data_IF_309866803465
#
_entry.id   IF_309866803465
#
_cell.length_a   1.000
_cell.length_b   1.000
_cell.length_c   1.000
_cell.angle_alpha   90.00
_cell.angle_beta   90.00
_cell.angle_gamma   90.00
#
_symmetry.space_group_name_H-M   'P 1'
#
loop_
_entity.id
_entity.type
_entity.pdbx_description
1 polymer ?
2 non-polymer ?
3 water ?
#
# COMPACT_ATOMS: atom_id res chain seq x y z
N UNK A 34 -6.11 -15.42 2.77
CA UNK A 34 -6.33 -16.78 2.16
C UNK A 34 -5.27 -17.79 2.57
N UNK A 35 -4.44 -18.22 1.60
CA UNK A 35 -3.33 -19.21 1.75
C UNK A 35 -2.29 -18.66 2.74
N UNK A 36 -1.61 -19.54 3.48
CA UNK A 36 -0.64 -19.17 4.54
C UNK A 36 0.52 -18.36 3.92
N UNK A 37 0.78 -18.54 2.61
CA UNK A 37 1.96 -18.00 1.91
C UNK A 37 1.95 -16.48 1.89
N UNK A 38 0.77 -15.90 1.69
CA UNK A 38 0.49 -14.45 1.80
C UNK A 38 0.88 -13.96 3.19
N UNK A 39 0.43 -14.66 4.24
CA UNK A 39 0.60 -14.25 5.65
C UNK A 39 2.06 -14.42 6.05
N UNK A 40 2.73 -15.46 5.55
CA UNK A 40 4.20 -15.64 5.75
C UNK A 40 4.93 -14.43 5.18
N UNK A 41 4.58 -14.01 3.96
CA UNK A 41 5.32 -12.91 3.27
C UNK A 41 5.15 -11.61 4.07
N UNK A 42 3.93 -11.34 4.53
CA UNK A 42 3.60 -10.11 5.30
C UNK A 42 4.30 -10.17 6.64
N UNK A 43 4.23 -11.30 7.35
CA UNK A 43 4.86 -11.47 8.68
C UNK A 43 6.39 -11.32 8.56
N UNK A 44 6.97 -11.80 7.47
CA UNK A 44 8.46 -11.72 7.26
C UNK A 44 8.89 -10.34 6.78
N UNK A 45 7.95 -9.43 6.53
CA UNK A 45 8.30 -8.03 6.17
C UNK A 45 8.54 -7.29 7.50
N UNK A 46 9.80 -7.11 7.87
CA UNK A 46 10.18 -6.54 9.20
C UNK A 46 9.78 -5.05 9.25
N UNK A 47 9.91 -4.33 8.13
CA UNK A 47 9.53 -2.88 8.05
C UNK A 47 8.03 -2.76 8.37
N UNK A 48 7.21 -3.52 7.62
CA UNK A 48 5.76 -3.57 7.80
C UNK A 48 5.43 -3.94 9.24
N UNK A 49 5.84 -5.12 9.69
CA UNK A 49 5.26 -5.70 10.92
C UNK A 49 5.84 -4.99 12.14
N UNK A 50 7.11 -4.61 12.09
CA UNK A 50 7.78 -3.93 13.24
C UNK A 50 7.32 -2.46 13.32
N UNK A 51 6.89 -1.84 12.21
CA UNK A 51 6.31 -0.46 12.24
C UNK A 51 4.99 -0.50 13.03
N UNK A 52 4.16 -1.52 12.79
CA UNK A 52 2.84 -1.69 13.47
C UNK A 52 3.12 -1.98 14.94
N UNK A 53 4.08 -2.86 15.21
CA UNK A 53 4.46 -3.27 16.59
C UNK A 53 4.93 -2.05 17.39
N UNK A 54 5.83 -1.26 16.80
CA UNK A 54 6.41 -0.04 17.43
C UNK A 54 5.32 0.98 17.71
N UNK A 55 4.46 1.27 16.72
CA UNK A 55 3.34 2.21 16.87
C UNK A 55 2.50 1.77 18.08
N UNK A 56 2.14 0.49 18.12
CA UNK A 56 1.22 -0.04 19.17
C UNK A 56 1.94 -0.05 20.54
N UNK A 57 3.12 -0.66 20.64
CA UNK A 57 3.82 -0.82 21.95
C UNK A 57 4.30 0.54 22.48
N UNK A 58 4.71 1.45 21.60
CA UNK A 58 5.27 2.77 22.00
C UNK A 58 4.14 3.80 22.18
N UNK A 59 2.88 3.45 21.91
CA UNK A 59 1.70 4.34 22.13
C UNK A 59 0.58 3.57 22.81
N UNK A 60 0.82 2.94 23.98
CA UNK A 60 -0.18 2.08 24.62
C UNK A 60 -1.38 2.88 25.13
N UNK A 61 -1.23 4.19 25.30
CA UNK A 61 -2.34 5.07 25.73
C UNK A 61 -3.46 5.05 24.70
N UNK A 62 -3.14 4.75 23.45
CA UNK A 62 -4.15 4.67 22.34
C UNK A 62 -4.95 3.37 22.53
N UNK A 63 -4.41 2.39 23.27
CA UNK A 63 -5.00 1.03 23.37
C UNK A 63 -5.54 0.71 24.77
N UNK A 64 -4.96 1.31 25.82
CA UNK A 64 -5.26 0.98 27.25
C UNK A 64 -6.78 1.01 27.47
N UNK A 65 -7.36 -0.13 27.83
CA UNK A 65 -8.79 -0.28 28.24
C UNK A 65 -9.73 0.12 27.10
N UNK A 66 -9.26 0.09 25.85
CA UNK A 66 -10.10 0.48 24.67
C UNK A 66 -10.64 -0.79 23.99
N UNK A 67 -11.70 -0.61 23.19
CA UNK A 67 -12.25 -1.65 22.27
C UNK A 67 -11.64 -1.41 20.89
N UNK A 68 -10.97 -2.43 20.34
CA UNK A 68 -10.19 -2.35 19.08
C UNK A 68 -10.78 -3.32 18.06
N UNK A 69 -10.94 -2.85 16.82
CA UNK A 69 -11.33 -3.69 15.66
C UNK A 69 -10.15 -3.81 14.69
N UNK A 70 -9.70 -5.05 14.46
CA UNK A 70 -8.68 -5.42 13.45
C UNK A 70 -9.42 -5.91 12.20
N UNK A 71 -9.43 -5.10 11.13
CA UNK A 71 -10.17 -5.40 9.87
C UNK A 71 -9.21 -6.18 8.96
N UNK A 72 -9.54 -7.44 8.68
CA UNK A 72 -8.65 -8.35 7.95
C UNK A 72 -7.45 -8.73 8.80
N UNK A 73 -7.72 -9.35 9.95
CA UNK A 73 -6.72 -9.65 11.00
C UNK A 73 -5.71 -10.69 10.53
N UNK A 74 -6.01 -11.48 9.50
CA UNK A 74 -5.15 -12.62 9.10
C UNK A 74 -4.86 -13.53 10.29
N UNK A 75 -3.58 -13.84 10.55
CA UNK A 75 -3.10 -14.69 11.66
C UNK A 75 -3.39 -14.04 13.04
N UNK A 76 -3.74 -12.75 13.07
CA UNK A 76 -4.19 -12.04 14.30
C UNK A 76 -3.07 -11.32 15.03
N UNK A 77 -1.89 -11.15 14.41
CA UNK A 77 -0.69 -10.58 15.09
C UNK A 77 -1.00 -9.15 15.58
N UNK A 78 -1.73 -8.36 14.82
CA UNK A 78 -2.05 -6.95 15.17
C UNK A 78 -2.99 -6.95 16.38
N UNK A 79 -3.90 -7.91 16.44
CA UNK A 79 -4.87 -8.05 17.55
C UNK A 79 -4.11 -8.43 18.81
N UNK A 80 -3.05 -9.23 18.68
CA UNK A 80 -2.25 -9.70 19.82
C UNK A 80 -1.35 -8.55 20.30
N UNK A 81 -0.78 -7.74 19.39
CA UNK A 81 -0.08 -6.47 19.75
C UNK A 81 -1.02 -5.58 20.59
N UNK A 82 -2.21 -5.28 20.08
CA UNK A 82 -3.20 -4.40 20.76
C UNK A 82 -3.50 -4.96 22.16
N UNK A 83 -3.78 -6.27 22.25
CA UNK A 83 -4.03 -6.98 23.53
C UNK A 83 -2.89 -6.69 24.51
N UNK A 84 -1.64 -6.88 24.07
CA UNK A 84 -0.45 -6.74 24.94
C UNK A 84 -0.33 -5.27 25.38
N UNK A 85 -0.71 -4.29 24.54
CA UNK A 85 -0.62 -2.84 24.86
C UNK A 85 -1.80 -2.41 25.78
N UNK A 86 -2.68 -3.34 26.17
CA UNK A 86 -3.67 -3.11 27.25
C UNK A 86 -5.10 -2.90 26.76
N UNK A 87 -5.42 -3.29 25.53
CA UNK A 87 -6.81 -3.25 25.01
C UNK A 87 -7.74 -4.02 25.97
N UNK A 88 -8.92 -3.47 26.27
CA UNK A 88 -9.96 -4.19 27.06
C UNK A 88 -10.45 -5.39 26.24
N UNK A 89 -10.64 -5.18 24.95
CA UNK A 89 -11.35 -6.11 24.03
C UNK A 89 -10.83 -5.82 22.62
N UNK A 90 -10.48 -6.89 21.89
CA UNK A 90 -10.06 -6.81 20.47
C UNK A 90 -10.93 -7.75 19.64
N UNK A 91 -11.54 -7.19 18.60
CA UNK A 91 -12.35 -7.94 17.61
C UNK A 91 -11.54 -8.08 16.33
N UNK A 92 -11.10 -9.29 16.02
CA UNK A 92 -10.40 -9.62 14.78
C UNK A 92 -11.34 -10.21 13.78
N UNK A 93 -11.44 -9.62 12.60
CA UNK A 93 -12.39 -10.05 11.55
C UNK A 93 -11.59 -10.38 10.30
N UNK A 94 -11.84 -11.55 9.73
CA UNK A 94 -11.25 -11.99 8.44
C UNK A 94 -12.23 -12.93 7.74
N UNK A 95 -12.42 -12.72 6.44
CA UNK A 95 -13.38 -13.48 5.60
C UNK A 95 -12.79 -14.85 5.21
N UNK A 96 -11.49 -15.03 5.35
CA UNK A 96 -10.77 -16.22 4.83
C UNK A 96 -10.61 -17.29 5.92
N UNK A 97 -10.40 -18.53 5.48
CA UNK A 97 -9.93 -19.72 6.25
C UNK A 97 -8.89 -19.31 7.31
N UNK A 98 -8.02 -18.35 7.00
CA UNK A 98 -6.88 -17.98 7.89
C UNK A 98 -7.41 -17.70 9.29
N UNK A 99 -8.69 -17.29 9.41
CA UNK A 99 -9.28 -16.97 10.73
C UNK A 99 -9.30 -18.19 11.66
N UNK A 100 -9.41 -19.39 11.13
CA UNK A 100 -9.42 -20.64 11.94
C UNK A 100 -8.01 -20.86 12.51
N UNK A 101 -6.96 -20.56 11.74
CA UNK A 101 -5.55 -20.57 12.24
C UNK A 101 -5.38 -19.48 13.31
N UNK A 102 -6.06 -18.34 13.18
CA UNK A 102 -5.98 -17.22 14.14
C UNK A 102 -6.63 -17.66 15.45
N UNK A 103 -7.71 -18.44 15.39
CA UNK A 103 -8.42 -18.95 16.60
C UNK A 103 -7.45 -19.82 17.41
N UNK A 104 -6.74 -20.76 16.77
CA UNK A 104 -5.71 -21.62 17.40
C UNK A 104 -4.59 -20.75 17.99
N UNK A 105 -4.11 -19.76 17.21
CA UNK A 105 -2.99 -18.86 17.61
C UNK A 105 -3.42 -18.05 18.85
N UNK A 106 -4.59 -17.45 18.85
CA UNK A 106 -5.07 -16.67 20.03
C UNK A 106 -5.14 -17.60 21.25
N UNK A 107 -5.52 -18.87 21.07
CA UNK A 107 -5.63 -19.86 22.19
C UNK A 107 -4.22 -20.24 22.66
N UNK A 108 -3.30 -20.47 21.73
CA UNK A 108 -1.90 -20.84 22.01
C UNK A 108 -1.26 -19.77 22.88
N UNK A 109 -1.68 -18.50 22.72
CA UNK A 109 -1.08 -17.33 23.44
C UNK A 109 -1.99 -16.92 24.59
N UNK A 110 -3.06 -17.67 24.87
CA UNK A 110 -3.97 -17.51 26.06
C UNK A 110 -4.55 -16.09 26.09
N UNK A 111 -4.95 -15.57 24.93
CA UNK A 111 -5.51 -14.21 24.76
C UNK A 111 -6.99 -14.31 24.41
N UNK A 112 -7.59 -15.50 24.51
CA UNK A 112 -8.98 -15.74 24.04
C UNK A 112 -9.92 -14.91 24.93
N UNK A 113 -9.49 -14.55 26.14
CA UNK A 113 -10.28 -13.72 27.11
C UNK A 113 -10.32 -12.26 26.64
N UNK A 114 -9.38 -11.82 25.81
CA UNK A 114 -9.30 -10.42 25.32
C UNK A 114 -9.68 -10.34 23.83
N UNK A 115 -9.19 -11.28 23.01
CA UNK A 115 -9.39 -11.25 21.53
C UNK A 115 -10.48 -12.24 21.14
N UNK A 116 -11.53 -11.75 20.49
CA UNK A 116 -12.62 -12.57 19.93
C UNK A 116 -12.54 -12.44 18.41
N UNK A 117 -12.55 -13.57 17.70
CA UNK A 117 -12.38 -13.66 16.24
C UNK A 117 -13.70 -14.06 15.59
N UNK A 118 -13.99 -13.47 14.44
CA UNK A 118 -15.28 -13.59 13.70
C UNK A 118 -14.92 -13.80 12.23
N UNK A 119 -15.39 -14.89 11.62
CA UNK A 119 -15.24 -15.14 10.16
C UNK A 119 -16.36 -14.42 9.41
N UNK A 120 -16.03 -13.80 8.28
CA UNK A 120 -16.97 -13.11 7.39
C UNK A 120 -16.35 -11.85 6.82
N UNK A 121 -17.05 -11.23 5.87
CA UNK A 121 -16.74 -9.87 5.39
C UNK A 121 -17.07 -8.93 6.55
N UNK A 122 -16.22 -7.93 6.78
CA UNK A 122 -16.49 -6.85 7.75
C UNK A 122 -17.83 -6.21 7.39
N UNK A 123 -18.23 -6.31 6.12
CA UNK A 123 -19.43 -5.66 5.56
C UNK A 123 -20.68 -6.42 6.02
N UNK A 124 -20.54 -7.69 6.41
CA UNK A 124 -21.67 -8.64 6.66
C UNK A 124 -21.72 -9.08 8.14
N UNK A 125 -20.57 -9.35 8.78
CA UNK A 125 -20.51 -9.98 10.15
C UNK A 125 -21.35 -9.16 11.14
N UNK A 126 -21.86 -9.82 12.18
CA UNK A 126 -22.49 -9.19 13.36
C UNK A 126 -21.43 -9.11 14.48
N UNK A 127 -21.17 -7.91 14.98
CA UNK A 127 -20.20 -7.66 16.08
C UNK A 127 -20.96 -7.71 17.40
N UNK A 128 -20.34 -8.21 18.48
CA UNK A 128 -20.95 -8.16 19.81
C UNK A 128 -20.86 -6.78 20.48
N UNK A 129 -20.67 -5.71 19.69
CA UNK A 129 -20.68 -4.30 20.19
C UNK A 129 -21.33 -3.42 19.10
N UNK A 130 -21.72 -2.19 19.46
CA UNK A 130 -22.31 -1.20 18.54
C UNK A 130 -21.18 -0.38 17.88
N UNK A 131 -20.15 -0.07 18.67
CA UNK A 131 -19.10 0.93 18.35
C UNK A 131 -17.75 0.42 18.86
N UNK A 132 -16.67 0.80 18.19
CA UNK A 132 -15.29 0.53 18.66
C UNK A 132 -14.57 1.86 18.86
N UNK A 133 -13.56 1.88 19.73
CA UNK A 133 -12.75 3.08 20.05
C UNK A 133 -11.66 3.28 18.99
N UNK A 134 -11.14 2.18 18.47
CA UNK A 134 -9.91 2.17 17.62
C UNK A 134 -10.10 1.14 16.50
N UNK A 135 -9.75 1.52 15.28
CA UNK A 135 -9.66 0.57 14.14
C UNK A 135 -8.19 0.51 13.72
N UNK A 136 -7.67 -0.70 13.60
CA UNK A 136 -6.35 -0.96 13.00
C UNK A 136 -6.55 -1.89 11.84
N UNK A 137 -5.72 -1.75 10.83
CA UNK A 137 -5.75 -2.61 9.64
C UNK A 137 -4.44 -2.44 8.90
N UNK A 138 -3.99 -3.51 8.26
CA UNK A 138 -3.00 -3.46 7.15
C UNK A 138 -3.75 -3.74 5.84
N UNK A 139 -4.12 -2.71 5.10
CA UNK A 139 -5.11 -2.80 4.00
C UNK A 139 -4.45 -2.52 2.64
N UNK A 140 -3.17 -2.17 2.66
CA UNK A 140 -2.47 -1.48 1.56
C UNK A 140 -2.01 -2.49 0.50
N UNK A 141 -2.24 -2.16 -0.77
CA UNK A 141 -1.88 -2.97 -1.94
C UNK A 141 -0.64 -2.39 -2.61
N UNK A 142 -0.17 -3.05 -3.66
CA UNK A 142 0.88 -2.49 -4.55
C UNK A 142 0.41 -1.11 -5.00
N UNK A 143 1.31 -0.12 -5.01
CA UNK A 143 0.98 1.29 -5.36
C UNK A 143 -0.21 1.77 -4.50
N UNK A 144 -0.30 1.23 -3.28
CA UNK A 144 -1.27 1.59 -2.19
C UNK A 144 -2.65 1.04 -2.50
N UNK A 145 -3.16 1.22 -3.73
CA UNK A 145 -4.60 1.05 -4.04
C UNK A 145 -4.89 -0.22 -4.87
N UNK A 146 -3.90 -0.89 -5.43
CA UNK A 146 -4.19 -2.14 -6.17
C UNK A 146 -4.59 -3.22 -5.17
N UNK A 147 -5.77 -3.83 -5.38
CA UNK A 147 -6.31 -4.95 -4.58
C UNK A 147 -6.11 -4.59 -3.11
N UNK A 148 -6.41 -3.34 -2.79
CA UNK A 148 -6.37 -2.79 -1.42
C UNK A 148 -7.71 -3.10 -0.74
N UNK A 149 -7.77 -2.94 0.58
CA UNK A 149 -8.91 -3.29 1.45
C UNK A 149 -9.50 -2.00 2.03
N UNK A 150 -9.06 -0.84 1.54
CA UNK A 150 -9.33 0.46 2.22
C UNK A 150 -10.85 0.67 2.24
N UNK A 151 -11.52 0.26 1.17
CA UNK A 151 -13.00 0.37 1.00
C UNK A 151 -13.67 -0.35 2.18
N UNK A 152 -13.18 -1.54 2.54
CA UNK A 152 -13.68 -2.35 3.69
C UNK A 152 -13.39 -1.62 5.00
N UNK A 153 -12.23 -0.96 5.10
CA UNK A 153 -11.78 -0.27 6.34
C UNK A 153 -12.62 1.00 6.51
N UNK A 154 -12.90 1.71 5.41
CA UNK A 154 -13.73 2.95 5.43
C UNK A 154 -15.17 2.60 5.84
N UNK A 155 -15.67 1.43 5.42
CA UNK A 155 -17.00 0.90 5.81
C UNK A 155 -17.05 0.69 7.33
N UNK A 156 -16.04 -0.01 7.87
CA UNK A 156 -15.87 -0.22 9.31
C UNK A 156 -15.89 1.13 10.04
N UNK A 157 -15.06 2.08 9.58
CA UNK A 157 -15.01 3.45 10.15
C UNK A 157 -16.46 3.94 10.29
N UNK A 158 -17.15 4.07 9.16
CA UNK A 158 -18.43 4.81 9.05
C UNK A 158 -19.51 4.12 9.89
N UNK A 159 -19.48 2.78 10.03
CA UNK A 159 -20.54 1.99 10.71
C UNK A 159 -20.22 1.87 12.21
N UNK A 160 -18.96 1.65 12.60
CA UNK A 160 -18.60 1.13 13.93
C UNK A 160 -17.73 2.11 14.75
N UNK A 161 -17.12 3.12 14.15
CA UNK A 161 -16.12 3.95 14.88
C UNK A 161 -16.86 4.93 15.78
N UNK A 162 -16.65 4.81 17.09
CA UNK A 162 -17.25 5.72 18.10
C UNK A 162 -16.91 7.16 17.76
N UNK A 163 -17.79 8.08 18.13
CA UNK A 163 -17.56 9.55 18.14
C UNK A 163 -16.18 9.80 18.76
N UNK A 164 -15.28 10.49 18.06
CA UNK A 164 -13.95 10.87 18.57
C UNK A 164 -12.94 9.72 18.56
N UNK A 165 -13.32 8.52 18.10
CA UNK A 165 -12.40 7.38 17.92
C UNK A 165 -11.30 7.65 16.89
N UNK A 166 -10.43 6.68 16.65
CA UNK A 166 -9.23 6.82 15.77
C UNK A 166 -9.04 5.57 14.92
N UNK A 167 -8.53 5.74 13.70
CA UNK A 167 -8.19 4.65 12.76
C UNK A 167 -6.69 4.77 12.42
N UNK A 168 -6.00 3.64 12.23
CA UNK A 168 -4.52 3.57 12.09
C UNK A 168 -4.18 2.49 11.08
N UNK A 169 -3.21 2.74 10.14
CA UNK A 169 -2.54 4.04 10.02
C UNK A 169 -3.50 5.14 9.55
N UNK A 170 -3.28 6.38 9.99
CA UNK A 170 -4.25 7.49 9.78
C UNK A 170 -3.88 8.33 8.54
N UNK A 171 -2.65 8.26 8.06
CA UNK A 171 -2.19 9.15 6.95
C UNK A 171 -1.33 8.32 5.99
N UNK A 172 -1.58 8.48 4.68
CA UNK A 172 -0.90 7.76 3.58
C UNK A 172 -0.62 8.76 2.46
N UNK A 173 0.52 8.59 1.78
CA UNK A 173 0.87 9.38 0.57
C UNK A 173 1.36 8.47 -0.53
N UNK A 174 1.14 8.90 -1.76
CA UNK A 174 1.62 8.25 -3.00
C UNK A 174 2.54 9.24 -3.70
N UNK A 175 3.65 8.72 -4.23
CA UNK A 175 4.69 9.49 -4.91
C UNK A 175 5.05 8.83 -6.23
N UNK A 176 5.48 9.65 -7.19
CA UNK A 176 6.12 9.25 -8.45
C UNK A 176 7.57 9.71 -8.42
N UNK A 177 8.44 8.99 -9.13
CA UNK A 177 9.88 9.34 -9.29
C UNK A 177 10.33 8.86 -10.66
N UNK A 178 11.13 9.65 -11.37
CA UNK A 178 11.59 9.35 -12.75
C UNK A 178 12.74 8.35 -12.68
N UNK A 179 12.83 7.45 -13.66
CA UNK A 179 13.86 6.36 -13.71
C UNK A 179 14.60 6.38 -15.06
N UNK A 180 15.92 6.21 -15.02
CA UNK A 180 16.75 5.87 -16.21
C UNK A 180 17.32 4.47 -16.02
N UNK A 181 16.92 3.54 -16.88
CA UNK A 181 17.47 2.16 -16.86
C UNK A 181 17.21 1.52 -18.22
N UNK A 182 18.08 1.82 -19.18
CA UNK A 182 17.93 1.40 -20.60
C UNK A 182 18.12 -0.12 -20.66
N UNK A 183 18.92 -0.70 -19.77
CA UNK A 183 19.18 -2.18 -19.74
C UNK A 183 17.92 -2.95 -19.30
N UNK A 184 17.30 -2.56 -18.19
CA UNK A 184 16.05 -3.23 -17.73
C UNK A 184 14.97 -2.99 -18.79
N UNK A 185 14.94 -1.82 -19.42
CA UNK A 185 13.93 -1.51 -20.48
C UNK A 185 14.15 -2.46 -21.67
N UNK A 186 15.39 -2.64 -22.08
CA UNK A 186 15.77 -3.54 -23.19
C UNK A 186 15.43 -5.00 -22.81
N UNK A 187 15.73 -5.42 -21.58
CA UNK A 187 15.39 -6.77 -21.03
C UNK A 187 13.91 -7.08 -21.21
N UNK A 188 13.04 -6.07 -21.13
CA UNK A 188 11.57 -6.27 -21.10
C UNK A 188 10.91 -5.96 -22.46
N UNK A 189 11.51 -5.08 -23.29
CA UNK A 189 10.81 -4.50 -24.46
C UNK A 189 11.55 -4.87 -25.74
N UNK A 190 12.75 -4.30 -25.93
CA UNK A 190 13.66 -4.63 -27.05
C UNK A 190 13.84 -6.16 -27.18
N UNK A 191 13.95 -6.88 -26.04
CA UNK A 191 13.98 -8.37 -25.98
C UNK A 191 13.17 -8.96 -27.15
N UNK A 192 11.94 -8.49 -27.35
CA UNK A 192 10.92 -9.12 -28.23
C UNK A 192 11.23 -8.86 -29.72
N UNK A 193 12.22 -8.03 -30.03
CA UNK A 193 12.54 -7.71 -31.46
C UNK A 193 13.33 -8.85 -32.08
N UNK A 194 14.21 -9.52 -31.31
CA UNK A 194 15.03 -10.66 -31.81
C UNK A 194 15.03 -11.77 -30.75
N UNK A 195 14.21 -12.81 -30.96
CA UNK A 195 14.09 -13.98 -30.04
C UNK A 195 14.61 -15.23 -30.75
N UNK A 196 15.83 -15.64 -30.43
CA UNK A 196 16.59 -16.71 -31.13
C UNK A 196 16.43 -16.55 -32.64
N UNK A 197 16.59 -15.31 -33.14
CA UNK A 197 16.65 -15.02 -34.58
C UNK A 197 15.31 -14.65 -35.19
N UNK A 198 14.20 -14.67 -34.46
CA UNK A 198 12.83 -14.41 -35.00
C UNK A 198 12.27 -13.11 -34.41
N UNK A 199 11.53 -12.35 -35.22
CA UNK A 199 10.85 -11.09 -34.78
C UNK A 199 9.61 -11.47 -33.95
N UNK A 200 9.47 -10.94 -32.73
CA UNK A 200 8.24 -11.03 -31.88
C UNK A 200 7.80 -9.64 -31.42
N UNK A 201 8.15 -8.61 -32.21
CA UNK A 201 7.92 -7.15 -31.94
C UNK A 201 6.49 -6.85 -31.47
N UNK A 202 5.50 -7.51 -32.05
CA UNK A 202 4.05 -7.31 -31.81
C UNK A 202 3.70 -7.62 -30.34
N UNK A 203 4.60 -8.26 -29.61
CA UNK A 203 4.40 -8.64 -28.19
C UNK A 203 4.52 -7.41 -27.30
N UNK A 204 5.23 -6.37 -27.76
CA UNK A 204 5.50 -5.12 -27.01
C UNK A 204 4.20 -4.45 -26.55
N UNK A 205 3.11 -4.58 -27.31
CA UNK A 205 1.83 -3.85 -27.08
C UNK A 205 1.09 -4.50 -25.90
N UNK A 206 1.36 -5.76 -25.58
CA UNK A 206 0.80 -6.46 -24.40
C UNK A 206 1.64 -6.17 -23.15
N UNK A 207 2.92 -5.83 -23.31
CA UNK A 207 3.87 -5.72 -22.18
C UNK A 207 3.82 -4.28 -21.60
N UNK A 208 3.80 -3.26 -22.46
CA UNK A 208 3.96 -1.84 -22.04
C UNK A 208 2.88 -1.50 -21.00
N UNK A 209 1.61 -1.85 -21.25
CA UNK A 209 0.50 -1.50 -20.36
C UNK A 209 0.50 -2.22 -19.00
N UNK A 210 1.39 -3.17 -18.79
CA UNK A 210 1.41 -3.92 -17.51
C UNK A 210 2.42 -3.26 -16.58
N UNK A 211 1.95 -2.67 -15.50
CA UNK A 211 2.80 -2.15 -14.41
C UNK A 211 3.60 -3.32 -13.83
N UNK A 212 4.83 -3.08 -13.40
CA UNK A 212 5.73 -4.13 -12.86
C UNK A 212 5.92 -3.82 -11.39
N UNK A 213 5.71 -4.80 -10.53
CA UNK A 213 6.08 -4.69 -9.10
C UNK A 213 7.45 -5.31 -8.92
N UNK A 214 8.46 -4.50 -8.58
CA UNK A 214 9.87 -4.93 -8.45
C UNK A 214 10.63 -3.91 -7.59
N UNK A 215 11.80 -4.31 -7.11
CA UNK A 215 12.74 -3.46 -6.33
C UNK A 215 13.62 -2.71 -7.34
N UNK A 216 13.59 -1.37 -7.31
CA UNK A 216 14.45 -0.47 -8.10
C UNK A 216 15.77 -0.23 -7.37
N UNK A 217 16.86 -0.33 -8.11
CA UNK A 217 18.17 0.23 -7.70
C UNK A 217 18.01 1.73 -7.54
N UNK A 218 18.23 2.28 -6.32
CA UNK A 218 18.13 3.72 -6.10
C UNK A 218 19.02 4.57 -7.04
N UNK A 219 20.12 3.99 -7.48
CA UNK A 219 21.10 4.63 -8.41
C UNK A 219 20.42 5.00 -9.73
N UNK A 220 19.32 4.34 -10.10
CA UNK A 220 18.63 4.55 -11.39
C UNK A 220 17.59 5.70 -11.28
N UNK A 221 17.43 6.32 -10.12
CA UNK A 221 16.45 7.44 -9.97
C UNK A 221 17.08 8.72 -10.54
N UNK A 222 16.32 9.48 -11.32
CA UNK A 222 16.85 10.68 -12.04
C UNK A 222 15.97 11.89 -11.76
N UNK A 223 15.09 11.83 -10.77
CA UNK A 223 14.30 13.01 -10.32
C UNK A 223 14.15 12.95 -8.81
N UNK A 224 13.87 14.12 -8.23
CA UNK A 224 13.21 14.22 -6.90
C UNK A 224 11.85 13.58 -7.01
N UNK A 225 11.38 12.91 -5.94
CA UNK A 225 10.02 12.39 -5.89
C UNK A 225 8.99 13.52 -5.92
N UNK A 226 7.79 13.24 -6.42
CA UNK A 226 6.63 14.16 -6.38
C UNK A 226 5.43 13.46 -5.74
N UNK A 227 4.94 13.97 -4.61
CA UNK A 227 3.65 13.53 -4.01
C UNK A 227 2.53 13.72 -5.04
N UNK A 228 1.67 12.73 -5.25
CA UNK A 228 0.49 12.89 -6.17
C UNK A 228 -0.82 12.68 -5.40
N UNK A 229 -0.77 12.27 -4.14
CA UNK A 229 -1.97 11.90 -3.37
C UNK A 229 -1.65 11.89 -1.89
N UNK A 230 -2.52 12.51 -1.10
CA UNK A 230 -2.48 12.52 0.38
C UNK A 230 -3.85 12.07 0.87
N UNK A 231 -3.88 11.10 1.78
CA UNK A 231 -5.11 10.50 2.36
C UNK A 231 -5.03 10.60 3.88
N UNK A 232 -6.03 11.23 4.53
CA UNK A 232 -6.35 10.99 5.97
C UNK A 232 -7.52 10.05 6.00
N UNK A 233 -7.34 8.87 6.60
CA UNK A 233 -8.35 7.79 6.68
C UNK A 233 -9.51 8.23 7.57
N UNK A 234 -9.32 9.30 8.36
CA UNK A 234 -10.38 9.86 9.25
C UNK A 234 -11.45 10.56 8.41
N UNK A 235 -11.09 11.20 7.28
CA UNK A 235 -11.96 12.13 6.51
C UNK A 235 -12.21 11.64 5.07
N UNK A 236 -11.33 10.82 4.51
CA UNK A 236 -11.45 10.31 3.12
C UNK A 236 -12.72 9.44 2.98
N UNK A 237 -13.33 9.47 1.79
CA UNK A 237 -14.41 8.56 1.32
C UNK A 237 -13.86 7.66 0.22
N UNK A 238 -14.63 6.65 -0.19
CA UNK A 238 -14.27 5.73 -1.31
C UNK A 238 -14.07 6.54 -2.58
N UNK A 239 -14.87 7.58 -2.79
CA UNK A 239 -14.85 8.39 -4.03
C UNK A 239 -13.51 9.13 -4.17
N UNK A 240 -12.83 9.46 -3.07
CA UNK A 240 -11.55 10.24 -3.07
C UNK A 240 -10.39 9.36 -3.56
N UNK A 241 -10.56 8.03 -3.55
CA UNK A 241 -9.51 7.06 -3.96
C UNK A 241 -9.41 7.00 -5.49
N UNK A 242 -10.39 7.54 -6.19
CA UNK A 242 -10.33 7.81 -7.64
C UNK A 242 -9.99 9.30 -7.79
N UNK A 243 -8.82 9.64 -8.32
CA UNK A 243 -8.28 11.03 -8.31
C UNK A 243 -7.36 11.27 -9.52
N UNK A 244 -7.09 12.56 -9.79
CA UNK A 244 -6.14 13.07 -10.80
C UNK A 244 -5.21 14.02 -10.08
N UNK A 245 -3.96 14.10 -10.51
CA UNK A 245 -3.00 15.08 -9.98
C UNK A 245 -2.06 15.48 -11.11
N UNK A 246 -1.81 16.78 -11.28
CA UNK A 246 -0.70 17.32 -12.10
C UNK A 246 0.55 17.12 -11.26
N UNK A 247 1.67 16.78 -11.87
CA UNK A 247 2.91 16.58 -11.08
C UNK A 247 4.05 17.19 -11.85
N UNK A 248 5.10 17.54 -11.14
CA UNK A 248 6.38 18.00 -11.70
C UNK A 248 7.46 17.14 -11.10
N UNK A 249 8.33 16.59 -11.94
CA UNK A 249 9.54 15.88 -11.48
C UNK A 249 10.74 16.79 -11.73
N UNK A 250 11.43 17.16 -10.66
CA UNK A 250 12.67 17.95 -10.75
C UNK A 250 13.77 16.96 -11.11
N UNK A 251 14.19 16.99 -12.37
CA UNK A 251 15.23 16.08 -12.94
C UNK A 251 16.58 16.42 -12.28
N UNK A 252 17.26 15.41 -11.73
CA UNK A 252 18.56 15.58 -11.02
C UNK A 252 19.71 14.96 -11.83
N UNK A 253 19.45 14.37 -13.00
CA UNK A 253 20.51 13.75 -13.83
C UNK A 253 20.12 13.75 -15.30
N UNK A 254 21.03 14.24 -16.14
CA UNK A 254 20.92 14.22 -17.61
C UNK A 254 21.04 12.76 -18.04
N UNK A 255 20.00 12.22 -18.65
CA UNK A 255 19.85 10.76 -18.86
C UNK A 255 18.67 10.52 -19.79
N UNK A 256 18.56 9.28 -20.24
CA UNK A 256 17.37 8.75 -20.93
C UNK A 256 16.39 8.30 -19.85
N UNK A 257 15.22 8.94 -19.79
CA UNK A 257 14.11 8.56 -18.89
C UNK A 257 13.34 7.38 -19.50
N UNK A 258 13.33 6.22 -18.84
CA UNK A 258 12.77 4.97 -19.42
C UNK A 258 11.50 4.54 -18.68
N UNK A 259 11.30 5.02 -17.45
CA UNK A 259 10.16 4.61 -16.62
C UNK A 259 9.78 5.70 -15.63
N UNK A 260 8.55 5.62 -15.12
CA UNK A 260 8.11 6.30 -13.87
C UNK A 260 7.83 5.24 -12.80
N UNK A 261 8.40 5.41 -11.61
CA UNK A 261 8.16 4.50 -10.47
C UNK A 261 7.18 5.17 -9.52
N UNK A 262 6.29 4.36 -8.94
CA UNK A 262 5.35 4.79 -7.89
C UNK A 262 5.63 4.07 -6.59
N UNK A 263 5.41 4.74 -5.47
CA UNK A 263 5.47 4.12 -4.12
C UNK A 263 4.57 4.92 -3.19
N UNK A 264 4.50 4.47 -1.94
CA UNK A 264 3.66 5.09 -0.90
C UNK A 264 4.41 5.12 0.43
N UNK A 265 4.01 6.09 1.24
CA UNK A 265 4.47 6.30 2.63
C UNK A 265 3.26 6.09 3.53
N UNK A 266 3.48 5.49 4.70
CA UNK A 266 2.45 5.16 5.71
C UNK A 266 2.88 5.85 7.01
N UNK A 267 1.96 6.56 7.66
CA UNK A 267 2.19 7.37 8.88
C UNK A 267 1.17 6.99 9.94
N UNK A 268 1.66 6.86 11.17
CA UNK A 268 0.86 6.72 12.40
C UNK A 268 1.13 8.00 13.19
N UNK A 269 0.15 8.90 13.28
CA UNK A 269 0.37 10.28 13.78
C UNK A 269 -0.64 10.60 14.89
N UNK A 270 -1.94 10.52 14.62
CA UNK A 270 -2.97 11.05 15.57
C UNK A 270 -2.71 10.52 16.98
N UNK A 271 -2.51 11.43 17.92
CA UNK A 271 -2.49 11.19 19.39
C UNK A 271 -1.23 10.40 19.81
N UNK A 272 -0.21 10.31 18.95
CA UNK A 272 1.05 9.57 19.22
C UNK A 272 2.06 10.49 19.89
N UNK A 273 2.65 10.03 21.00
CA UNK A 273 3.92 10.56 21.58
C UNK A 273 5.08 10.05 20.74
N UNK A 274 4.95 8.84 20.20
CA UNK A 274 6.00 8.17 19.37
C UNK A 274 5.41 7.92 17.96
N UNK A 275 5.52 8.90 17.07
CA UNK A 275 5.00 8.82 15.67
C UNK A 275 5.88 7.86 14.87
N UNK A 276 5.28 7.15 13.90
CA UNK A 276 5.91 6.05 13.13
C UNK A 276 5.57 6.30 11.67
N UNK A 277 6.59 6.24 10.84
CA UNK A 277 6.46 6.33 9.37
C UNK A 277 7.30 5.19 8.81
N UNK A 278 6.88 4.60 7.71
CA UNK A 278 7.75 3.83 6.82
C UNK A 278 7.36 4.17 5.40
N UNK A 279 8.35 4.08 4.52
CA UNK A 279 8.29 4.37 3.09
C UNK A 279 8.51 3.05 2.34
N UNK A 280 7.82 2.85 1.22
CA UNK A 280 8.05 1.69 0.34
C UNK A 280 8.80 2.16 -0.89
N UNK A 281 9.43 3.34 -0.82
CA UNK A 281 10.22 3.96 -1.88
C UNK A 281 11.59 3.28 -2.06
N UNK A 282 12.21 3.44 -3.24
CA UNK A 282 13.46 2.77 -3.53
C UNK A 282 14.64 3.21 -2.63
N UNK A 283 14.59 4.42 -2.05
CA UNK A 283 15.68 4.95 -1.19
C UNK A 283 15.63 4.28 0.17
N UNK A 284 14.55 3.57 0.48
CA UNK A 284 14.31 2.95 1.79
C UNK A 284 14.45 1.43 1.69
N UNK A 285 14.79 0.80 2.80
CA UNK A 285 14.79 -0.67 2.97
C UNK A 285 13.61 -1.29 2.23
N UNK A 286 13.86 -2.30 1.44
CA UNK A 286 12.80 -2.92 0.61
C UNK A 286 11.75 -3.53 1.54
N UNK A 287 10.52 -3.57 1.04
CA UNK A 287 9.32 -4.18 1.67
C UNK A 287 8.78 -5.17 0.64
N UNK A 288 7.78 -5.94 1.00
CA UNK A 288 7.07 -6.88 0.09
C UNK A 288 6.25 -6.08 -0.93
N UNK A 289 5.94 -4.81 -0.67
CA UNK A 289 5.24 -3.95 -1.66
C UNK A 289 6.20 -3.56 -2.79
N UNK A 290 7.51 -3.60 -2.53
CA UNK A 290 8.53 -3.22 -3.53
C UNK A 290 8.15 -1.82 -4.05
N UNK A 291 8.27 -1.58 -5.35
CA UNK A 291 7.83 -0.34 -6.05
C UNK A 291 7.04 -0.79 -7.28
N UNK A 292 6.19 0.08 -7.81
CA UNK A 292 5.38 -0.19 -9.02
C UNK A 292 6.01 0.63 -10.15
N UNK A 293 6.37 0.00 -11.26
CA UNK A 293 7.13 0.66 -12.34
C UNK A 293 6.25 0.67 -13.58
N UNK A 294 6.10 1.85 -14.15
CA UNK A 294 5.34 2.14 -15.39
C UNK A 294 6.37 2.41 -16.47
N UNK A 295 6.55 1.47 -17.38
CA UNK A 295 7.51 1.56 -18.50
C UNK A 295 6.99 2.55 -19.54
N UNK A 296 7.88 3.39 -20.08
CA UNK A 296 7.57 4.27 -21.24
C UNK A 296 7.77 3.48 -22.54
N UNK A 297 6.80 3.56 -23.47
CA UNK A 297 6.94 3.07 -24.86
C UNK A 297 8.15 3.76 -25.53
N UNK A 298 8.25 5.09 -25.40
CA UNK A 298 9.33 5.91 -26.00
C UNK A 298 10.13 6.59 -24.91
N UNK A 299 11.25 6.00 -24.43
CA UNK A 299 12.13 6.71 -23.52
C UNK A 299 12.53 8.04 -24.20
N UNK A 300 12.86 9.07 -23.43
CA UNK A 300 13.16 10.44 -23.95
C UNK A 300 14.21 11.06 -23.04
N UNK A 301 15.11 11.87 -23.59
CA UNK A 301 16.25 12.46 -22.86
C UNK A 301 15.72 13.58 -21.96
N UNK A 302 16.33 13.75 -20.79
CA UNK A 302 16.00 14.79 -19.80
C UNK A 302 17.32 15.40 -19.32
N UNK A 303 17.26 16.63 -18.82
CA UNK A 303 18.41 17.43 -18.39
C UNK A 303 18.35 17.66 -16.88
N UNK A 304 19.46 17.54 -16.18
CA UNK A 304 19.60 18.00 -14.77
C UNK A 304 19.01 19.42 -14.66
N UNK A 305 18.10 19.65 -13.69
CA UNK A 305 17.48 20.98 -13.41
C UNK A 305 16.21 21.25 -14.20
N UNK A 306 15.83 20.39 -15.14
CA UNK A 306 14.55 20.48 -15.90
C UNK A 306 13.36 20.11 -14.98
N UNK A 307 12.24 20.81 -15.16
CA UNK A 307 10.96 20.56 -14.46
C UNK A 307 10.05 19.76 -15.41
N UNK A 308 10.04 18.45 -15.25
CA UNK A 308 9.25 17.52 -16.10
C UNK A 308 7.80 17.46 -15.57
N UNK A 309 6.86 17.95 -16.38
CA UNK A 309 5.43 18.13 -16.04
C UNK A 309 4.63 16.99 -16.69
N UNK A 310 3.75 16.36 -15.93
CA UNK A 310 2.89 15.28 -16.41
C UNK A 310 1.58 15.28 -15.67
N UNK A 311 0.66 14.40 -16.06
CA UNK A 311 -0.62 14.19 -15.34
C UNK A 311 -0.80 12.71 -15.07
N UNK A 312 -1.40 12.38 -13.93
CA UNK A 312 -1.79 10.98 -13.60
C UNK A 312 -3.22 10.98 -13.05
N UNK A 313 -4.01 9.99 -13.46
CA UNK A 313 -5.37 9.70 -12.96
C UNK A 313 -5.50 8.22 -12.57
N UNK A 314 -6.07 7.96 -11.41
CA UNK A 314 -6.39 6.59 -10.94
C UNK A 314 -7.90 6.38 -11.03
N UNK A 315 -8.30 5.33 -11.74
CA UNK A 315 -9.71 4.86 -11.88
C UNK A 315 -9.83 3.47 -11.25
N UNK A 316 -10.91 3.24 -10.48
CA UNK A 316 -11.37 1.90 -10.02
C UNK A 316 -12.19 1.27 -11.15
N UNK A 317 -11.56 1.09 -12.32
CA UNK A 317 -12.23 0.87 -13.64
C UNK A 317 -12.75 -0.57 -13.69
N UNK A 322 -12.33 -4.71 -8.04
CA UNK A 322 -11.07 -5.40 -7.62
C UNK A 322 -9.86 -4.77 -8.34
N UNK A 323 -10.04 -4.31 -9.59
CA UNK A 323 -8.95 -3.95 -10.56
C UNK A 323 -9.04 -2.46 -11.00
N UNK A 324 -7.93 -1.74 -10.85
CA UNK A 324 -7.83 -0.27 -10.96
C UNK A 324 -6.76 0.07 -12.01
N UNK A 325 -6.82 1.26 -12.61
CA UNK A 325 -5.93 1.63 -13.74
C UNK A 325 -5.35 2.99 -13.48
N UNK A 326 -4.21 3.24 -14.11
CA UNK A 326 -3.36 4.43 -13.87
C UNK A 326 -3.02 4.97 -15.24
N UNK A 327 -3.48 6.18 -15.53
CA UNK A 327 -3.29 6.87 -16.82
C UNK A 327 -2.24 7.94 -16.60
N UNK A 328 -1.16 7.89 -17.38
CA UNK A 328 0.00 8.79 -17.24
C UNK A 328 0.14 9.58 -18.53
N UNK A 329 0.22 10.90 -18.43
CA UNK A 329 0.56 11.79 -19.55
C UNK A 329 1.92 12.40 -19.28
N UNK A 330 2.83 12.26 -20.21
CA UNK A 330 4.23 12.70 -20.03
C UNK A 330 4.83 12.86 -21.40
N UNK A 331 5.48 13.99 -21.66
CA UNK A 331 6.24 14.22 -22.91
C UNK A 331 5.29 14.05 -24.11
N UNK A 332 4.02 14.45 -23.99
CA UNK A 332 3.03 14.53 -25.10
C UNK A 332 2.61 13.14 -25.53
N UNK A 333 2.69 12.20 -24.61
CA UNK A 333 2.19 10.81 -24.76
C UNK A 333 1.37 10.43 -23.53
N UNK A 334 0.33 9.64 -23.75
CA UNK A 334 -0.57 9.12 -22.71
C UNK A 334 -0.61 7.60 -22.80
N UNK A 335 -0.48 6.91 -21.67
CA UNK A 335 -0.62 5.45 -21.58
C UNK A 335 -1.41 5.11 -20.33
N UNK A 336 -2.33 4.16 -20.43
CA UNK A 336 -3.05 3.57 -19.28
C UNK A 336 -2.39 2.23 -18.93
N UNK A 337 -2.08 2.08 -17.66
CA UNK A 337 -1.37 0.93 -17.09
C UNK A 337 -2.33 0.22 -16.16
N UNK A 338 -2.29 -1.10 -16.16
CA UNK A 338 -2.91 -1.92 -15.11
C UNK A 338 -1.91 -2.86 -14.49
N UNK A 339 -2.33 -3.59 -13.48
CA UNK A 339 -1.48 -4.56 -12.77
C UNK A 339 -2.05 -5.97 -12.92
N UNK A 340 -1.19 -6.96 -13.27
CA UNK A 340 -1.54 -8.40 -13.45
C UNK A 340 -1.58 -9.10 -12.08
#
# INVERSE_FOLDING_TARGET
MGSSHHHHHHSSGLVPRGSDLQEDEDGVYFSSYGHYGIHEEMLKDKIRTESYRDFIYQNPHIFKDKVVLDVGCGTGILSMFAAKAGAKKVLGVDQSEILYQAMDIIRLNKLEDTITLIKGKIEEVHLPVEKVDVIISEWMGYFLLFESMLDSVLYAKNKYLAKGGSVYPDICTISLVAVSDVNKHADRIAFWDDVYGFKMSCMKKAVIPEAVVEVLDPKTLISEPCGIKHIDCHTTSISDLEFSSDFTLKITRTSMCTAIAGYFDIYFEKNCHNRVVFSTGPQSTKTHWKQTVFLLEKPFSVKAGEALKGKVTVHKNKKDPRSLTVTLTLNNSTQTYGLQ
#
